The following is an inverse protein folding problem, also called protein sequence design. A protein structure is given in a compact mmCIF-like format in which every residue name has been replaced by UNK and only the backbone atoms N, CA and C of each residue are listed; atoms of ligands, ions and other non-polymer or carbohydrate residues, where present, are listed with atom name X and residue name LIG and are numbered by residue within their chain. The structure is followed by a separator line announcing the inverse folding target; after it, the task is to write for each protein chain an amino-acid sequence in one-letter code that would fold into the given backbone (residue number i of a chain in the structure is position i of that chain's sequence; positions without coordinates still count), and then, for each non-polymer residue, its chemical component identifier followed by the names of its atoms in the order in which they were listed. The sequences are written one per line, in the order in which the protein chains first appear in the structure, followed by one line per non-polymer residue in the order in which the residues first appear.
data_IF_588214886379
#
_entry.id   IF_588214886379
#
_cell.length_a   1.000
_cell.length_b   1.000
_cell.length_c   1.000
_cell.angle_alpha   90.00
_cell.angle_beta   90.00
_cell.angle_gamma   90.00
#
_symmetry.space_group_name_H-M   'P 1'
#
loop_
_entity.id
_entity.type
_entity.pdbx_description
1 polymer ?
#
# COMPACT_ATOMS: atom_id res chain seq x y z
N UNK A 1 -46.28 73.83 -50.96
CA UNK A 1 -46.47 72.83 -49.92
C UNK A 1 -46.43 71.55 -50.16
N UNK A 2 -44.85 70.78 -50.06
CA UNK A 2 -44.50 69.68 -50.88
C UNK A 2 -44.27 68.76 -49.66
N UNK A 3 -44.80 67.32 -49.36
CA UNK A 3 -45.26 66.43 -48.34
C UNK A 3 -43.99 65.38 -48.53
N UNK A 4 -42.59 65.73 -47.83
CA UNK A 4 -41.62 64.74 -47.88
C UNK A 4 -42.38 63.58 -47.59
N UNK A 5 -41.98 61.74 -48.35
CA UNK A 5 -42.43 60.99 -47.59
C UNK A 5 -41.60 59.85 -47.09
N UNK A 6 -41.67 59.35 -45.86
CA UNK A 6 -40.61 58.59 -44.69
C UNK A 6 -40.12 57.50 -45.37
N UNK A 7 -38.81 57.06 -44.74
CA UNK A 7 -38.08 55.69 -45.45
C UNK A 7 -38.52 54.73 -45.10
N UNK A 8 -39.08 53.39 -45.46
CA UNK A 8 -39.59 52.35 -44.79
C UNK A 8 -38.11 51.59 -44.25
N UNK A 9 -38.21 51.37 -43.42
CA UNK A 9 -37.62 49.80 -42.21
C UNK A 9 -37.66 49.20 -42.93
N UNK A 10 -35.98 48.72 -43.37
CA UNK A 10 -35.64 47.46 -43.72
C UNK A 10 -35.45 46.60 -42.51
N UNK A 11 -36.24 45.37 -42.42
CA UNK A 11 -35.43 44.26 -41.48
C UNK A 11 -34.49 43.03 -41.95
N UNK A 12 -33.82 43.35 -41.41
CA UNK A 12 -32.51 42.49 -41.73
C UNK A 12 -32.39 41.34 -41.03
N UNK A 13 -32.54 40.30 -41.40
CA UNK A 13 -33.22 38.85 -41.01
C UNK A 13 -31.37 38.44 -41.03
N UNK A 14 -31.06 38.07 -39.69
CA UNK A 14 -29.97 37.57 -39.51
C UNK A 14 -29.90 36.11 -39.81
N UNK A 15 -29.54 35.69 -41.41
CA UNK A 15 -29.89 34.37 -41.46
C UNK A 15 -28.39 33.32 -40.88
N UNK A 16 -28.91 32.87 -39.62
CA UNK A 16 -28.18 32.03 -39.02
C UNK A 16 -27.67 30.78 -39.92
N UNK A 17 -26.38 30.91 -40.06
CA UNK A 17 -25.45 29.71 -41.53
C UNK A 17 -25.81 28.35 -41.05
N UNK A 18 -26.39 27.48 -41.29
CA UNK A 18 -26.59 26.06 -40.24
C UNK A 18 -25.11 25.44 -40.49
N UNK A 19 -23.87 25.87 -41.13
CA UNK A 19 -22.48 24.95 -40.74
C UNK A 19 -22.39 25.13 -39.73
N UNK A 20 -22.13 26.35 -38.38
CA UNK A 20 -21.72 26.61 -37.33
C UNK A 20 -22.47 24.89 -36.35
N UNK A 21 -23.66 24.63 -36.56
CA UNK A 21 -24.20 23.24 -35.80
C UNK A 21 -23.74 22.35 -35.49
N UNK A 22 -23.36 21.70 -36.67
CA UNK A 22 -22.77 20.82 -37.50
C UNK A 22 -21.14 20.43 -36.82
N UNK A 23 -20.54 21.59 -37.15
CA UNK A 23 -19.32 21.10 -36.88
C UNK A 23 -19.71 20.65 -35.20
N UNK A 24 -20.22 21.92 -34.22
CA UNK A 24 -19.81 21.42 -32.85
C UNK A 24 -20.68 20.03 -32.51
N UNK A 25 -21.62 19.33 -33.25
CA UNK A 25 -22.21 18.00 -32.81
C UNK A 25 -21.40 17.54 -32.85
N UNK A 26 -20.66 17.20 -34.53
CA UNK A 26 -19.28 16.55 -34.77
C UNK A 26 -17.83 16.32 -33.73
N UNK A 27 -17.98 17.62 -32.88
CA UNK A 27 -16.40 17.86 -32.18
C UNK A 27 -16.72 16.91 -30.43
N UNK A 28 -18.57 17.42 -30.29
CA UNK A 28 -18.95 16.38 -29.25
C UNK A 28 -18.93 14.68 -29.70
N UNK A 29 -19.66 14.66 -30.37
CA UNK A 29 -19.45 12.85 -30.75
C UNK A 29 -17.81 12.73 -30.76
N UNK A 30 -17.27 12.92 -31.39
CA UNK A 30 -15.85 12.98 -31.36
C UNK A 30 -15.07 12.99 -29.90
N UNK A 31 -15.17 13.50 -29.11
CA UNK A 31 -14.96 14.14 -27.96
C UNK A 31 -15.51 12.85 -27.22
N UNK A 32 -16.91 12.17 -26.84
CA UNK A 32 -17.85 11.26 -26.66
C UNK A 32 -16.98 9.50 -26.58
N UNK A 33 -16.60 9.40 -28.41
CA UNK A 33 -15.75 8.76 -28.39
C UNK A 33 -14.25 8.48 -28.23
N UNK A 34 -13.52 9.33 -27.90
CA UNK A 34 -12.66 9.48 -27.51
C UNK A 34 -12.31 9.14 -26.25
N UNK A 35 -13.15 9.64 -25.17
CA UNK A 35 -13.41 9.35 -23.75
C UNK A 35 -13.89 8.11 -23.77
N UNK A 36 -15.03 7.25 -24.66
CA UNK A 36 -15.55 5.70 -24.48
C UNK A 36 -14.26 5.25 -24.95
N UNK A 37 -13.59 5.52 -25.73
CA UNK A 37 -12.20 4.64 -25.98
C UNK A 37 -10.93 4.37 -25.04
N UNK A 38 -10.60 5.18 -24.33
CA UNK A 38 -9.94 5.97 -22.98
C UNK A 38 -10.47 5.26 -21.86
N UNK A 39 -11.99 4.81 -21.72
CA UNK A 39 -12.61 4.37 -20.59
C UNK A 39 -12.30 3.28 -20.73
N UNK A 40 -12.61 2.27 -21.98
CA UNK A 40 -12.62 1.10 -22.33
C UNK A 40 -10.95 0.99 -22.54
N UNK A 41 -9.93 1.03 -22.36
CA UNK A 41 -8.25 0.88 -22.71
C UNK A 41 -7.97 0.90 -20.76
N UNK A 42 -8.63 1.43 -20.52
CA UNK A 42 -8.33 1.93 -18.86
C UNK A 42 -8.76 0.58 -17.99
N UNK A 43 -10.20 -0.03 -18.62
CA UNK A 43 -10.85 -1.60 -17.89
C UNK A 43 -9.95 -2.45 -18.57
N UNK A 44 -9.59 -2.31 -19.71
CA UNK A 44 -8.69 -3.56 -20.13
C UNK A 44 -7.13 -3.64 -19.24
N UNK A 45 -7.21 -2.71 -19.21
CA UNK A 45 -5.73 -2.57 -18.55
C UNK A 45 -5.78 -2.79 -16.67
N UNK A 46 -6.96 -2.28 -16.21
CA UNK A 46 -7.34 -3.23 -14.60
C UNK A 46 -7.26 -4.91 -15.08
N UNK A 47 -8.33 -5.35 -15.59
CA UNK A 47 -8.75 -6.11 -15.57
C UNK A 47 -7.13 -7.32 -15.79
N UNK A 48 -6.22 -6.62 -16.64
CA UNK A 48 -5.03 -7.54 -16.90
C UNK A 48 -3.99 -7.43 -15.31
N UNK A 49 -4.34 -6.07 -14.71
CA UNK A 49 -3.87 -6.38 -13.75
C UNK A 49 -4.37 -7.23 -12.73
N UNK A 50 -6.07 -6.87 -12.49
CA UNK A 50 -6.62 -8.22 -11.84
C UNK A 50 -5.76 -9.35 -11.91
N UNK A 51 -6.06 -9.99 -13.51
CA UNK A 51 -5.53 -10.98 -13.48
C UNK A 51 -4.32 -11.87 -13.21
N UNK A 52 -3.07 -10.67 -13.15
CA UNK A 52 -1.46 -10.85 -12.79
C UNK A 52 -2.05 -11.12 -11.29
N UNK A 53 -2.29 -9.93 -10.59
CA UNK A 53 -2.57 -10.29 -9.25
C UNK A 53 -3.04 -11.62 -8.56
N UNK A 54 -3.96 -11.92 -8.94
CA UNK A 54 -4.63 -13.46 -8.65
C UNK A 54 -3.55 -14.19 -8.84
N UNK A 55 -2.70 -14.00 -9.92
CA UNK A 55 -2.00 -15.34 -10.54
C UNK A 55 -0.99 -15.19 -9.52
N UNK A 56 -0.50 -14.26 -9.05
CA UNK A 56 0.61 -13.67 -7.90
C UNK A 56 -0.25 -14.69 -6.32
N UNK A 57 -1.08 -14.13 -6.25
CA UNK A 57 -1.55 -14.73 -4.77
C UNK A 57 -1.77 -16.24 -5.27
N UNK A 58 -2.05 -17.24 -6.25
CA UNK A 58 -2.30 -18.40 -6.58
C UNK A 58 -0.96 -18.77 -6.87
N UNK A 59 0.54 -18.44 -7.43
CA UNK A 59 1.24 -19.44 -7.80
C UNK A 59 2.34 -19.19 -6.57
N UNK A 60 2.76 -17.24 -6.03
CA UNK A 60 3.47 -17.59 -5.53
C UNK A 60 2.99 -17.35 -3.69
N UNK A 61 2.13 -17.15 -3.61
CA UNK A 61 1.49 -16.88 -2.09
C UNK A 61 1.08 -18.61 -1.39
N UNK A 62 -0.40 -18.54 -2.18
CA UNK A 62 -0.31 -19.90 -1.72
C UNK A 62 -0.20 -21.14 -1.87
N UNK A 63 0.96 -21.11 -3.52
CA UNK A 63 1.49 -21.79 -3.72
C UNK A 63 3.04 -22.06 -3.69
N UNK A 64 3.47 -21.36 -2.96
CA UNK A 64 4.75 -21.00 -2.62
C UNK A 64 5.29 -22.13 -2.51
N UNK A 65 6.82 -22.35 -3.71
CA UNK A 65 7.46 -23.58 -3.90
C UNK A 65 8.59 -23.36 -3.03
N UNK A 66 8.90 -22.39 -2.75
CA UNK A 66 10.72 -22.14 -1.83
C UNK A 66 11.27 -23.16 -0.88
N UNK A 67 12.13 -23.86 -0.69
CA UNK A 67 12.66 -24.75 -0.36
C UNK A 67 12.34 -24.07 1.41
N UNK A 68 11.35 -24.87 2.22
CA UNK A 68 11.50 -24.26 3.32
C UNK A 68 10.51 -23.67 3.94
N UNK A 69 9.63 -22.68 2.89
CA UNK A 69 8.46 -22.00 3.13
C UNK A 69 7.38 -22.82 2.58
N UNK A 70 6.26 -22.40 4.20
CA UNK A 70 5.03 -22.86 3.89
C UNK A 70 4.61 -22.05 2.98
N UNK A 71 3.35 -22.81 2.56
CA UNK A 71 2.69 -21.71 1.87
C UNK A 71 1.46 -21.11 2.82
N UNK A 72 0.88 -19.62 2.17
CA UNK A 72 -0.23 -18.85 2.91
C UNK A 72 -1.36 -19.50 3.00
N UNK A 73 -2.19 -19.43 3.80
CA UNK A 73 -3.39 -20.87 4.07
C UNK A 73 -4.15 -19.59 4.65
N UNK A 74 -4.01 -18.27 5.09
CA UNK A 74 -5.88 -17.72 5.84
C UNK A 74 -5.93 -17.10 4.34
N UNK A 75 -7.43 -18.05 4.20
CA UNK A 75 -8.37 -17.11 3.29
C UNK A 75 -8.49 -15.03 3.18
N UNK A 76 -8.31 -15.02 4.36
CA UNK A 76 -8.60 -13.42 4.80
C UNK A 76 -7.33 -12.53 4.25
N UNK A 77 -6.11 -13.37 4.65
CA UNK A 77 -4.93 -12.69 3.96
C UNK A 77 -4.85 -12.68 2.87
N UNK A 78 -5.24 -13.97 1.90
CA UNK A 78 -5.09 -14.18 0.59
C UNK A 78 -6.26 -12.78 0.05
N UNK A 79 -6.89 -12.91 0.59
CA UNK A 79 -8.44 -12.25 -0.08
C UNK A 79 -7.75 -10.70 -0.01
N UNK A 80 -6.90 -10.08 1.17
CA UNK A 80 -6.45 -9.11 0.86
C UNK A 80 -5.87 -8.77 0.25
N UNK A 81 -4.93 -9.85 -0.43
CA UNK A 81 -4.03 -9.51 -1.74
C UNK A 81 -4.68 -9.45 -2.98
N UNK A 82 -5.77 -10.38 -2.97
CA UNK A 82 -6.81 -9.60 -4.06
C UNK A 82 -7.23 -8.60 -4.73
N UNK A 83 -7.20 -8.24 -3.25
CA UNK A 83 -8.21 -6.88 -3.10
C UNK A 83 -7.12 -5.45 -3.61
N UNK A 84 -5.99 -5.88 -2.66
CA UNK A 84 -4.49 -4.20 -2.89
C UNK A 84 -4.08 -4.23 -4.23
N UNK A 85 -4.34 -3.21 -4.83
CA UNK A 85 -3.37 -3.66 -6.45
C UNK A 85 -1.71 -2.73 -5.93
N UNK A 86 -0.91 -4.00 -6.03
CA UNK A 86 0.88 -3.89 -5.50
C UNK A 86 0.97 -2.92 -6.65
N UNK A 87 0.59 -2.95 -8.03
CA UNK A 87 1.11 -2.36 -8.68
C UNK A 87 0.82 -0.77 -8.85
N UNK A 88 -0.01 -0.04 -7.55
CA UNK A 88 -0.02 1.43 -7.37
C UNK A 88 0.89 1.56 -6.41
N UNK A 89 1.51 0.82 -5.82
CA UNK A 89 3.19 0.92 -5.13
C UNK A 89 3.97 1.01 -5.57
N UNK A 90 4.29 0.49 -6.93
CA UNK A 90 5.72 0.26 -7.03
C UNK A 90 5.71 2.25 -7.55
N UNK A 91 7.17 2.28 -8.45
CA UNK A 91 7.15 3.96 -9.40
C UNK A 91 6.54 3.42 -10.44
N UNK A 92 6.46 4.28 -11.49
CA UNK A 92 5.79 4.08 -12.60
C UNK A 92 6.72 3.29 -13.79
N UNK A 93 8.33 3.08 -13.66
CA UNK A 93 8.75 2.46 -14.48
C UNK A 93 8.86 0.78 -14.01
N UNK A 94 8.24 0.52 -12.97
CA UNK A 94 8.38 -1.26 -12.25
C UNK A 94 6.77 -1.44 -12.49
N UNK A 95 5.98 -0.62 -12.89
CA UNK A 95 4.46 -0.94 -12.77
C UNK A 95 4.67 -2.99 -13.99
N UNK A 96 5.31 -3.07 -14.97
CA UNK A 96 5.59 -4.07 -15.79
C UNK A 96 5.61 -5.19 -14.80
N UNK A 97 6.39 -4.80 -13.60
CA UNK A 97 7.43 -5.96 -12.70
C UNK A 97 6.70 -6.14 -11.33
N UNK A 98 5.00 -5.27 -10.86
CA UNK A 98 4.73 -4.95 -9.55
C UNK A 98 4.24 -6.19 -9.02
N UNK A 99 3.86 -7.65 -9.70
CA UNK A 99 3.41 -8.62 -9.33
C UNK A 99 4.46 -10.10 -9.81
N UNK A 100 5.89 -9.70 -10.17
CA UNK A 100 6.64 -10.17 -9.66
C UNK A 100 7.12 -10.69 -8.34
N UNK A 101 7.45 -12.08 -8.08
CA UNK A 101 7.88 -13.07 -6.87
C UNK A 101 9.15 -12.36 -6.07
N UNK A 102 9.46 -11.24 -6.29
CA UNK A 102 10.47 -10.41 -5.88
C UNK A 102 10.47 -9.11 -5.17
N UNK A 103 11.26 -8.21 -4.19
CA UNK A 103 11.48 -7.01 -4.20
C UNK A 103 11.36 -6.32 -4.95
N UNK A 104 11.23 -5.14 -4.88
CA UNK A 104 11.26 -3.83 -6.36
C UNK A 104 11.89 -2.58 -5.34
N UNK A 105 12.87 -1.63 -5.95
CA UNK A 105 13.52 -0.70 -5.30
C UNK A 105 12.19 0.31 -5.32
N UNK A 106 11.74 1.09 -4.46
CA UNK A 106 11.03 2.43 -4.36
C UNK A 106 11.63 3.63 -3.96
N UNK A 107 13.10 3.84 -4.46
CA UNK A 107 14.24 4.89 -4.33
C UNK A 107 14.22 5.07 -2.56
N UNK A 108 15.34 5.79 -2.57
CA UNK A 108 16.36 5.88 -0.87
C UNK A 108 16.91 4.93 -0.67
N UNK A 109 17.41 3.52 -1.33
CA UNK A 109 17.83 2.63 -0.87
C UNK A 109 17.04 1.73 -0.31
N UNK A 110 15.02 1.89 -0.50
CA UNK A 110 14.20 1.14 -0.01
C UNK A 110 13.90 0.24 -1.34
N UNK A 111 12.94 -1.01 -0.49
CA UNK A 111 12.07 -1.74 -1.57
C UNK A 111 10.76 -2.07 -0.87
N UNK A 112 9.66 -2.02 -2.02
CA UNK A 112 8.63 -2.93 -1.45
C UNK A 112 8.79 -4.63 -1.34
N UNK A 113 8.84 -4.77 -0.18
CA UNK A 113 9.18 -6.16 0.14
C UNK A 113 8.70 -7.26 -1.11
N UNK A 114 9.11 -9.01 -1.31
CA UNK A 114 8.74 -9.51 -1.80
C UNK A 114 7.19 -10.20 -1.77
N UNK A 115 5.99 -10.33 -2.84
CA UNK A 115 4.69 -10.40 -2.23
C UNK A 115 4.73 -11.74 -1.11
N UNK A 116 5.28 -12.90 -1.33
CA UNK A 116 5.27 -14.01 -0.11
C UNK A 116 5.62 -13.26 1.02
N UNK A 117 6.51 -12.53 0.82
CA UNK A 117 7.20 -11.79 2.47
C UNK A 117 6.20 -11.31 3.56
N UNK A 118 5.63 -10.45 2.81
CA UNK A 118 4.22 -9.49 2.93
C UNK A 118 3.61 -10.22 3.45
N UNK A 119 3.09 -11.53 2.68
CA UNK A 119 1.44 -12.42 3.20
C UNK A 119 2.27 -13.13 4.62
N UNK A 120 3.07 -13.64 4.26
CA UNK A 120 3.62 -14.72 5.56
C UNK A 120 3.73 -14.03 6.63
N UNK A 121 4.55 -12.51 6.65
CA UNK A 121 4.82 -11.88 7.68
C UNK A 121 3.00 -11.13 8.73
N UNK A 122 1.92 -10.99 7.43
CA UNK A 122 0.44 -10.98 7.56
C UNK A 122 0.03 -12.05 8.56
N UNK A 123 0.31 -13.34 7.93
CA UNK A 123 -0.36 -14.55 8.28
C UNK A 123 0.33 -14.81 9.91
N UNK A 124 1.24 -14.30 10.05
CA UNK A 124 2.42 -14.72 11.58
C UNK A 124 1.51 -14.48 12.71
N UNK A 125 1.37 -12.82 12.36
CA UNK A 125 0.82 -11.81 13.31
C UNK A 125 -0.78 -12.74 13.73
N UNK A 126 -1.49 -12.77 12.92
CA UNK A 126 -2.79 -13.33 13.14
C UNK A 126 -3.98 -12.53 13.26
N UNK A 127 -3.81 -11.48 12.83
CA UNK A 127 -4.70 -10.16 12.64
C UNK A 127 -6.39 -10.18 12.35
N UNK A 128 -7.04 -9.72 13.25
CA UNK A 128 -8.34 -10.00 13.75
C UNK A 128 -8.95 -8.42 13.04
N UNK A 129 -10.14 -8.41 12.92
CA UNK A 129 -10.92 -6.94 12.82
C UNK A 129 -11.30 -6.26 13.50
N UNK A 130 -10.66 -6.23 14.64
CA UNK A 130 -10.95 -5.81 15.75
C UNK A 130 -9.45 -5.24 16.23
N UNK A 131 -8.38 -5.68 15.45
CA UNK A 131 -7.18 -5.18 15.95
C UNK A 131 -6.84 -4.15 15.49
N UNK A 132 -6.14 -3.49 16.49
CA UNK A 132 -4.88 -2.08 15.98
C UNK A 132 -3.53 -2.86 15.71
N UNK A 133 -3.18 -2.26 14.88
CA UNK A 133 -1.97 -3.09 14.41
C UNK A 133 -0.95 -1.88 14.28
N UNK A 134 0.63 -1.82 14.40
CA UNK A 134 1.03 -0.89 14.36
C UNK A 134 2.64 -1.95 13.51
N UNK A 135 2.79 -0.63 12.13
CA UNK A 135 3.77 -1.15 10.96
C UNK A 135 5.43 -0.61 11.54
N UNK A 136 6.54 -1.12 11.86
CA UNK A 136 7.45 -0.19 11.66
C UNK A 136 8.48 -0.48 10.37
N UNK A 137 8.75 0.98 9.19
CA UNK A 137 8.77 0.88 7.66
C UNK A 137 8.14 0.85 7.13
N UNK A 138 7.02 2.42 6.98
CA UNK A 138 6.07 2.49 5.93
C UNK A 138 6.57 1.85 4.55
N UNK A 139 7.53 2.45 4.13
CA UNK A 139 8.09 2.39 2.63
C UNK A 139 7.03 2.65 1.53
N UNK A 140 6.38 1.94 0.71
CA UNK A 140 5.23 2.25 -0.35
C UNK A 140 3.92 2.28 0.04
N UNK A 141 3.65 1.86 1.51
CA UNK A 141 2.78 1.74 2.16
C UNK A 141 1.65 0.43 1.77
N UNK A 142 2.53 -0.38 1.00
CA UNK A 142 2.18 -1.23 0.55
C UNK A 142 1.85 -2.90 1.66
N UNK A 143 2.12 -3.13 2.93
CA UNK A 143 2.03 -3.76 4.11
C UNK A 143 0.94 -3.10 4.88
N UNK A 144 1.12 -1.71 4.66
CA UNK A 144 -0.12 -1.20 5.76
C UNK A 144 -1.41 -0.98 5.16
N UNK A 145 -1.38 -1.18 3.05
CA UNK A 145 -2.60 -1.00 2.66
C UNK A 145 -3.60 -2.51 2.74
N UNK A 146 -2.40 -3.92 3.34
CA UNK A 146 -3.01 -4.89 2.88
C UNK A 146 -3.13 -5.12 4.09
N UNK A 147 -2.72 -4.84 5.51
CA UNK A 147 -3.07 -4.89 7.09
C UNK A 147 -4.74 -4.16 7.09
N UNK A 148 -4.47 -3.03 6.64
CA UNK A 148 -5.70 -2.30 6.57
C UNK A 148 -7.01 -3.05 6.07
N UNK A 149 -6.90 -4.13 5.69
CA UNK A 149 -8.49 -4.48 5.19
C UNK A 149 -8.28 -6.17 6.32
N UNK A 150 -7.74 -6.09 6.86
CA UNK A 150 -7.65 -7.57 7.98
C UNK A 150 -7.52 -6.98 9.29
N UNK A 151 -7.62 -5.34 10.09
CA UNK A 151 -7.27 -4.86 11.12
C UNK A 151 -8.43 -3.81 10.95
N UNK A 152 -8.79 -3.21 12.60
CA UNK A 152 -9.49 -1.83 12.61
C UNK A 152 -8.84 -0.14 12.47
N UNK A 153 -7.42 -0.47 13.04
CA UNK A 153 -6.87 0.66 12.33
C UNK A 153 -5.33 -0.08 12.46
N UNK A 154 -4.53 0.78 11.65
CA UNK A 154 -2.82 0.50 10.99
C UNK A 154 -2.59 1.92 11.63
N UNK A 155 -1.36 1.56 12.26
CA UNK A 155 -0.75 2.81 12.35
C UNK A 155 0.92 2.61 11.96
N UNK A 156 1.30 3.31 11.45
CA UNK A 156 2.78 2.90 10.27
C UNK A 156 3.53 3.95 10.56
N UNK A 157 4.98 3.80 10.81
CA UNK A 157 6.29 4.78 11.28
C UNK A 157 7.00 4.14 9.74
N UNK A 158 7.81 5.61 9.45
CA UNK A 158 8.62 6.01 8.72
C UNK A 158 9.83 6.78 8.88
N UNK A 159 10.65 6.24 8.84
CA UNK A 159 11.94 7.33 9.57
C UNK A 159 12.30 8.05 8.16
N UNK A 160 12.49 7.77 6.73
CA UNK A 160 12.84 8.59 5.04
C UNK A 160 11.38 9.56 5.32
N UNK A 161 11.71 10.64 5.31
CA UNK A 161 10.58 11.64 5.65
C UNK A 161 9.95 12.00 4.44
N UNK A 162 10.75 11.65 2.99
CA UNK A 162 9.99 11.85 1.86
C UNK A 162 8.90 10.11 1.32
N UNK A 163 9.79 9.09 2.07
CA UNK A 163 8.88 8.19 1.44
C UNK A 163 7.68 8.37 2.21
N UNK A 164 7.94 8.66 3.71
CA UNK A 164 6.47 8.78 4.47
C UNK A 164 5.62 10.06 3.83
N UNK A 165 6.16 10.89 3.65
CA UNK A 165 5.02 11.43 2.71
C UNK A 165 4.93 11.28 1.72
N UNK A 166 5.34 10.46 1.03
CA UNK A 166 4.58 10.11 -0.49
C UNK A 166 3.89 8.67 -0.02
N UNK A 167 3.90 7.71 0.93
CA UNK A 167 2.94 6.77 1.35
C UNK A 167 1.57 7.14 1.82
N UNK A 168 1.98 8.42 2.72
CA UNK A 168 0.60 8.99 3.01
C UNK A 168 -0.31 9.61 2.03
N UNK A 169 0.15 9.88 1.17
CA UNK A 169 -0.66 11.09 -0.12
C UNK A 169 -1.29 9.76 -1.27
N UNK A 170 -0.52 8.64 -0.81
CA UNK A 170 -0.79 8.00 -1.93
C UNK A 170 -1.90 6.53 -1.26
N UNK A 171 -1.91 7.09 0.34
CA UNK A 171 -2.43 5.51 0.92
C UNK A 171 -4.09 6.27 0.76
N UNK A 172 -4.09 7.70 0.88
CA UNK A 172 -5.41 8.65 1.18
C UNK A 172 -6.04 8.93 -0.27
N UNK A 173 -5.02 8.40 -1.01
CA UNK A 173 -6.13 9.21 -2.49
C UNK A 173 -6.25 7.63 -2.82
N UNK A 174 -5.47 5.85 -2.74
CA UNK A 174 -6.03 5.08 -3.03
C UNK A 174 -7.50 4.49 -1.58
N UNK A 175 -7.92 5.34 -1.07
CA UNK A 175 -9.16 5.60 0.21
C UNK A 175 -8.38 4.19 1.25
N UNK A 176 -7.32 4.16 1.62
CA UNK A 176 -6.87 3.33 3.08
C UNK A 176 -7.39 4.74 4.00
N UNK A 177 -8.07 4.61 4.53
CA UNK A 177 -8.14 5.72 6.00
C UNK A 177 -8.39 4.65 6.72
N UNK A 178 -8.40 4.35 7.31
CA UNK A 178 -7.94 3.39 8.84
C UNK A 178 -6.30 3.04 9.02
N UNK A 179 -5.69 4.10 7.88
CA UNK A 179 -3.89 4.60 8.21
C UNK A 179 -3.47 5.43 8.55
N UNK A 180 -2.84 5.45 9.21
CA UNK A 180 -2.11 7.00 9.95
C UNK A 180 -0.63 6.76 10.03
N UNK A 181 -0.07 7.32 9.23
CA UNK A 181 1.63 7.64 9.16
C UNK A 181 2.07 8.83 9.89
N UNK A 182 2.99 8.45 10.71
CA UNK A 182 4.16 9.08 11.08
C UNK A 182 5.60 9.04 10.89
N UNK A 183 6.33 10.25 10.63
CA UNK A 183 7.52 10.29 10.27
C UNK A 183 8.12 10.54 11.50
N UNK A 184 8.94 9.11 11.95
CA UNK A 184 9.93 8.94 12.63
C UNK A 184 10.79 7.84 12.72
N UNK A 185 11.69 7.72 14.38
CA UNK A 185 12.33 6.00 14.45
C UNK A 185 11.63 5.18 14.65
N UNK A 186 11.49 4.42 14.19
CA UNK A 186 10.60 3.07 14.68
C UNK A 186 11.16 2.31 15.34
N UNK A 187 12.14 2.50 15.77
CA UNK A 187 12.82 1.77 17.22
C UNK A 187 11.70 2.05 18.15
N UNK A 188 11.21 3.42 18.76
CA UNK A 188 11.24 3.69 19.75
C UNK A 188 9.54 2.76 19.57
N UNK A 189 8.36 2.43 18.24
CA UNK A 189 7.39 2.22 18.46
C UNK A 189 6.48 3.58 18.33
N UNK A 190 5.43 3.71 18.65
CA UNK A 190 3.88 4.81 18.84
C UNK A 190 3.41 4.70 20.18
N UNK A 191 3.99 4.63 21.50
CA UNK A 191 3.27 4.96 22.61
C UNK A 191 2.29 5.12 23.08
N UNK A 192 1.87 6.17 22.05
CA UNK A 192 0.70 6.84 22.45
C UNK A 192 -0.95 6.62 21.54
N UNK A 193 -0.30 5.73 21.03
CA UNK A 193 -0.91 4.25 20.26
C UNK A 193 -1.26 3.32 20.54
N UNK A 194 -0.35 2.54 21.93
CA UNK A 194 -0.31 1.74 21.88
C UNK A 194 -1.07 1.37 23.51
N UNK A 195 -1.45 0.23 23.11
CA UNK A 195 -1.30 -1.37 23.08
C UNK A 195 -1.40 -1.80 21.42
N UNK A 196 -0.73 -2.40 20.98
CA UNK A 196 -0.87 -3.62 19.56
C UNK A 196 -1.72 -4.63 19.54
N UNK A 197 -2.48 -5.25 18.76
CA UNK A 197 -2.37 -6.21 18.99
C UNK A 197 -1.50 -7.49 17.72
N UNK A 198 -0.82 -6.60 16.75
CA UNK A 198 0.34 -7.09 15.75
C UNK A 198 0.47 -5.57 15.86
N UNK A 199 2.53 -6.33 15.97
CA UNK A 199 3.44 -5.52 14.90
C UNK A 199 3.94 -6.29 13.95
N UNK A 200 4.34 -5.54 12.80
CA UNK A 200 5.09 -6.43 11.78
C UNK A 200 6.41 -4.66 11.70
N UNK A 201 7.53 -5.84 11.91
CA UNK A 201 8.30 -4.89 11.61
C UNK A 201 9.22 -4.73 10.17
N UNK A 202 9.45 -4.18 8.99
CA UNK A 202 9.59 -4.78 7.65
C UNK A 202 11.38 -3.92 7.49
N UNK A 203 12.02 -4.02 8.51
CA UNK A 203 13.43 -3.45 8.58
C UNK A 203 14.29 -4.08 9.55
N UNK A 204 14.96 -4.78 8.80
CA UNK A 204 16.38 -5.82 10.01
C UNK A 204 16.88 -4.89 11.45
N UNK A 205 16.77 -5.40 12.29
CA UNK A 205 17.26 -4.86 13.53
C UNK A 205 18.20 -6.33 14.04
N UNK A 206 19.20 -5.19 14.93
CA UNK A 206 20.24 -6.52 15.00
C UNK A 206 19.87 -7.65 16.23
N UNK A 207 18.59 -6.94 17.43
CA UNK A 207 18.06 -7.55 17.92
C UNK A 207 16.66 -6.60 18.49
N UNK A 208 15.43 -7.60 18.89
CA UNK A 208 14.07 -7.25 18.99
C UNK A 208 14.36 -5.91 20.10
N UNK A 209 13.68 -4.89 19.21
CA UNK A 209 13.51 -3.70 20.28
C UNK A 209 12.62 -3.36 21.69
N UNK A 210 13.08 -3.61 22.76
CA UNK A 210 12.11 -3.65 24.16
C UNK A 210 10.65 -2.67 24.30
N UNK A 211 11.04 -1.26 22.95
CA UNK A 211 10.34 -0.56 23.01
C UNK A 211 8.52 -1.35 22.61
N UNK A 212 8.88 -1.70 21.53
CA UNK A 212 7.66 -2.41 21.16
C UNK A 212 7.50 -4.35 21.54
N UNK A 213 8.00 -4.75 22.29
CA UNK A 213 7.86 -5.93 23.35
C UNK A 213 6.83 -5.03 24.20
N UNK A 214 6.84 -3.91 24.96
CA UNK A 214 6.44 -3.27 26.05
C UNK A 214 5.14 -3.24 25.10
N UNK A 215 5.03 -2.23 24.02
CA UNK A 215 3.70 -1.97 22.72
C UNK A 215 2.77 -2.80 23.16
N UNK A 216 3.53 -4.56 22.97
CA UNK A 216 3.02 -5.43 22.00
C UNK A 216 1.57 -5.94 23.57
N UNK A 217 0.34 -5.83 23.21
CA UNK A 217 -0.35 -6.36 24.11
C UNK A 217 -0.70 -7.86 24.32
N UNK A 218 -0.82 -8.26 25.45
CA UNK A 218 -0.61 -9.57 26.32
C UNK A 218 -1.83 -9.97 25.15
N UNK A 219 -1.38 -11.30 24.78
CA UNK A 219 -1.92 -12.58 24.04
C UNK A 219 -1.30 -11.93 22.80
N UNK A 220 -0.80 -10.46 21.94
CA UNK A 220 -0.65 -10.24 21.10
C UNK A 220 0.62 -10.81 20.14
N UNK A 221 0.77 -10.90 18.98
CA UNK A 221 2.01 -10.92 18.07
C UNK A 221 2.65 -9.98 17.16
N UNK A 222 3.83 -10.04 17.40
CA UNK A 222 4.93 -9.42 16.55
C UNK A 222 5.68 -10.27 15.44
N UNK A 223 6.06 -9.74 14.55
CA UNK A 223 6.89 -10.40 13.38
C UNK A 223 7.98 -9.22 13.27
N UNK A 224 9.11 -9.36 13.25
CA UNK A 224 10.51 -9.22 12.97
C UNK A 224 11.64 -9.56 12.74
N UNK A 225 12.77 -9.14 11.45
CA UNK A 225 13.66 -9.75 11.02
C UNK A 225 15.03 -9.09 11.66
N UNK A 226 15.69 -10.32 12.70
CA UNK A 226 16.50 -10.26 13.30
C UNK A 226 17.91 -10.60 12.46
N UNK A 227 19.37 -9.66 12.76
CA UNK A 227 20.46 -10.36 12.23
C UNK A 227 21.12 -9.37 11.99
N UNK A 228 22.10 -9.31 11.67
CA UNK A 228 23.15 -8.22 11.02
C UNK A 228 22.88 -8.22 9.37
N UNK A 229 22.18 -6.64 9.12
CA UNK A 229 21.75 -6.09 8.28
C UNK A 229 22.00 -6.35 6.65
N UNK A 230 23.69 -6.58 7.03
CA UNK A 230 24.42 -6.47 5.82
C UNK A 230 24.35 -8.26 5.25
N UNK A 231 23.66 -9.10 6.29
CA UNK A 231 23.70 -10.68 6.01
C UNK A 231 22.44 -10.79 5.90
N UNK A 232 22.66 -12.62 6.18
CA UNK A 232 20.55 -13.16 5.81
C UNK A 232 20.21 -12.95 7.33
N UNK A 233 18.77 -12.44 7.66
CA UNK A 233 18.68 -12.32 8.82
C UNK A 233 17.72 -13.56 8.93
N UNK A 234 17.06 -13.96 10.17
CA UNK A 234 16.20 -14.58 10.87
C UNK A 234 14.92 -13.78 11.26
N UNK A 235 13.63 -14.35 10.09
CA UNK A 235 12.39 -13.93 10.49
C UNK A 235 11.97 -14.35 12.04
N UNK A 236 11.93 -13.71 13.13
CA UNK A 236 11.21 -14.14 13.80
C UNK A 236 9.88 -13.64 14.37
N UNK A 237 9.04 -14.61 15.07
CA UNK A 237 7.80 -14.92 15.29
C UNK A 237 7.71 -14.20 17.15
N UNK A 238 7.36 -12.91 17.50
CA UNK A 238 7.54 -13.04 19.27
C UNK A 238 5.80 -12.86 19.33
N UNK A 239 5.38 -13.97 20.34
CA UNK A 239 4.03 -14.26 21.13
C UNK A 239 4.49 -13.70 22.52
N UNK A 240 3.56 -12.86 22.97
CA UNK A 240 3.53 -11.38 24.46
C UNK A 240 2.26 -13.02 24.85
N UNK A 241 2.55 -13.91 25.63
CA UNK A 241 1.90 -14.45 26.88
C UNK A 241 0.65 -13.38 27.80
N UNK A 242 -0.03 -14.13 28.16
CA UNK A 242 -0.87 -13.26 29.25
C UNK A 242 -0.42 -13.48 31.00
N UNK A 243 0.21 -14.51 30.89
CA UNK A 243 0.55 -14.62 32.47
C UNK A 243 1.46 -13.21 32.94
N UNK A 244 2.17 -12.48 32.17
CA UNK A 244 3.15 -11.19 33.00
C UNK A 244 3.91 -10.54 31.98
N UNK A 245 4.57 -9.67 32.26
CA UNK A 245 5.43 -8.80 31.46
C UNK A 245 6.64 -9.61 30.98
N UNK A 246 6.74 -11.18 31.32
CA UNK A 246 7.90 -11.33 31.33
C UNK A 246 7.77 -12.82 30.31
N UNK A 247 6.09 -12.89 29.94
CA UNK A 247 5.87 -13.98 29.12
C UNK A 247 5.88 -14.09 27.37
N UNK A 248 7.22 -14.11 26.92
CA UNK A 248 7.26 -14.09 25.81
C UNK A 248 7.80 -14.75 25.18
N UNK A 249 7.57 -15.53 23.89
CA UNK A 249 8.04 -16.62 23.72
C UNK A 249 8.47 -16.15 22.14
N UNK A 250 9.75 -16.42 21.74
CA UNK A 250 10.45 -15.98 20.21
C UNK A 250 10.46 -17.10 19.87
N UNK A 251 10.48 -17.57 18.55
CA UNK A 251 10.50 -18.29 17.28
C UNK A 251 11.00 -17.80 16.43
N UNK A 252 12.03 -18.75 16.03
CA UNK A 252 12.56 -18.50 14.47
C UNK A 252 11.62 -19.19 13.59
N UNK A 253 11.27 -18.51 11.86
CA UNK A 253 10.37 -18.64 11.23
C UNK A 253 11.33 -19.52 10.28
N UNK A 254 12.01 -18.35 9.44
CA UNK A 254 12.85 -18.55 8.20
C UNK A 254 13.75 -17.58 8.04
N UNK A 255 14.82 -17.77 7.09
CA UNK A 255 15.79 -16.56 6.40
C UNK A 255 15.39 -15.42 5.70
N UNK A 256 15.21 -14.74 5.69
CA UNK A 256 15.13 -13.44 5.11
C UNK A 256 16.38 -12.65 4.84
N UNK A 257 15.90 -11.33 3.78
CA UNK A 257 16.54 -10.03 3.42
C UNK A 257 16.40 -9.41 3.68
N UNK A 258 16.61 -8.26 4.74
CA UNK A 258 15.80 -6.95 4.43
C UNK A 258 16.84 -6.07 4.63
N UNK A 259 16.04 -4.65 4.31
CA UNK A 259 17.16 -2.89 4.90
C UNK A 259 17.05 -2.64 6.06
N UNK A 260 18.26 -2.04 6.59
CA UNK A 260 18.74 -2.27 8.08
C UNK A 260 17.16 -1.16 8.84
N UNK A 261 16.94 -1.88 10.01
CA UNK A 261 15.92 -0.65 10.99
C UNK A 261 17.04 0.30 11.10
N UNK A 262 17.22 1.40 10.27
CA UNK A 262 17.62 2.96 10.64
C UNK A 262 17.25 3.36 11.92
N UNK A 263 17.82 3.97 12.79
CA UNK A 263 17.68 5.09 13.86
C UNK A 263 18.43 6.29 14.05
N UNK A 264 17.56 7.10 14.61
CA UNK A 264 19.11 8.49 14.90
C UNK A 264 20.04 8.22 15.74
N UNK A 265 21.23 8.34 16.31
CA UNK A 265 21.48 8.23 17.22
C UNK A 265 20.84 9.05 18.40
N UNK A 266 20.28 8.53 18.85
CA UNK A 266 20.19 9.35 20.74
C UNK A 266 21.44 10.41 20.26
N UNK A 267 20.79 11.82 20.50
CA UNK A 267 22.02 12.97 20.94
C UNK A 267 21.72 12.60 22.29
N UNK A 268 22.74 12.14 23.29
CA UNK A 268 23.00 11.86 24.59
C UNK A 268 23.22 13.76 24.92
#
# INVERSE_FOLDING_TARGET
MLLNPTPALQSTTLHKSPRRRNSYRIRVALLFSALAVAFLLAQDNEDSFRKRREKMVWTQIAGSRWAGAEPVRDARVLEAFRQVPRHRFVPAALVPHAYEDRPLPIGYGQTISQPYIVAKMTELVEPKKDCRALEIGTGSGYQAAILSRLVAEVNTIEIIQPLGVAARERLAELGYRKVGVRIGDGYYGWPEKAPFDCIVVTAAANHIPPPLIEQLKPGGRMVIPVGNPFQTQTLVLVSKGTKGPRDIRVQDVMPVAFVPLVGRPNKK
#
